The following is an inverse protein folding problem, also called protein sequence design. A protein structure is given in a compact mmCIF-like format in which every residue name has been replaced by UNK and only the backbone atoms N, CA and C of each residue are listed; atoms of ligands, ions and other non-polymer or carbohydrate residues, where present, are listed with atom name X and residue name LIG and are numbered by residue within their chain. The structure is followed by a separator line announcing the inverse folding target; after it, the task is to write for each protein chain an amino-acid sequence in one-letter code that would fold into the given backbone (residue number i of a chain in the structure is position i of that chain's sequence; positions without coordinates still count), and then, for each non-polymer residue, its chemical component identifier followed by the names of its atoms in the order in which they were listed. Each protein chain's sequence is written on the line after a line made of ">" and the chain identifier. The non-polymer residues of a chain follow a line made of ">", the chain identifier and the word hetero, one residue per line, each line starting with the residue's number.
data_IF_976392750996
#
_entry.id   IF_976392750996
#
_cell.length_a   1.000
_cell.length_b   1.000
_cell.length_c   1.000
_cell.angle_alpha   90.00
_cell.angle_beta   90.00
_cell.angle_gamma   90.00
#
_symmetry.space_group_name_H-M   'P 1'
#
loop_
_entity.id
_entity.type
_entity.pdbx_description
1 polymer ?
#
# COMPACT_ATOMS: atom_id res chain seq x y z
N UNK A 1 -10.56 -9.00 24.77
CA UNK A 1 -11.35 -8.89 25.06
C UNK A 1 -11.26 -8.84 22.99
N UNK A 2 -12.28 -9.92 22.20
CA UNK A 2 -11.89 -9.84 20.25
C UNK A 2 -13.30 -8.96 20.54
N UNK A 3 -13.02 -8.17 19.08
CA UNK A 3 -14.66 -7.37 18.26
C UNK A 3 -14.29 -8.06 17.34
N UNK A 4 -16.23 -8.84 17.59
CA UNK A 4 -17.04 -9.34 15.93
C UNK A 4 -17.57 -8.35 15.02
N UNK A 5 -17.29 -7.57 15.72
CA UNK A 5 -18.31 -6.13 14.46
C UNK A 5 -18.77 -5.19 15.40
N UNK A 6 -18.79 -4.53 14.78
CA UNK A 6 -20.10 -3.03 15.28
C UNK A 6 -19.85 -2.63 17.01
N UNK A 7 -18.20 -2.85 17.30
CA UNK A 7 -18.03 -2.21 18.67
C UNK A 7 -19.14 -3.64 19.64
N UNK A 8 -18.55 -4.84 18.98
CA UNK A 8 -19.47 -6.11 19.62
C UNK A 8 -18.20 -6.78 20.37
N UNK A 9 -17.93 -7.23 21.64
CA UNK A 9 -16.71 -7.67 22.10
C UNK A 9 -17.18 -8.74 23.22
N UNK A 10 -16.60 -9.46 22.98
CA UNK A 10 -16.71 -11.43 23.60
C UNK A 10 -14.67 -11.23 24.27
N UNK A 11 -15.02 -12.09 25.36
CA UNK A 11 -13.57 -13.18 25.71
C UNK A 11 -13.14 -14.26 25.25
N UNK A 12 -12.26 -14.02 24.89
CA UNK A 12 -12.06 -14.83 23.72
C UNK A 12 -10.26 -15.79 24.75
N UNK A 13 -10.47 -17.26 24.66
CA UNK A 13 -9.37 -17.37 24.96
C UNK A 13 -8.29 -18.15 24.23
N UNK A 14 -7.44 -18.22 23.78
CA UNK A 14 -6.58 -18.78 22.63
C UNK A 14 -5.26 -19.72 23.21
N UNK A 15 -5.44 -21.27 23.08
CA UNK A 15 -4.92 -21.83 23.06
C UNK A 15 -3.63 -22.03 22.86
N UNK A 16 -2.98 -21.75 21.29
CA UNK A 16 -2.00 -21.65 21.10
C UNK A 16 -1.44 -20.13 20.89
N UNK A 17 -0.26 -19.57 21.08
CA UNK A 17 0.18 -18.66 20.26
C UNK A 17 1.52 -18.90 20.08
N UNK A 18 2.13 -19.91 19.35
CA UNK A 18 3.21 -20.15 18.51
C UNK A 18 3.45 -19.93 17.10
N UNK A 19 1.63 -20.03 16.72
CA UNK A 19 1.90 -19.70 15.10
C UNK A 19 0.50 -18.57 14.90
N UNK A 20 0.38 -17.87 13.73
CA UNK A 20 0.10 -17.17 13.32
C UNK A 20 -0.92 -17.71 12.07
N UNK A 21 -1.73 -17.53 11.16
CA UNK A 21 -2.09 -17.33 10.01
C UNK A 21 -2.28 -16.21 9.11
N UNK A 22 -0.89 -16.21 8.01
CA UNK A 22 -1.05 -14.99 7.66
C UNK A 22 -1.16 -15.65 5.90
N UNK A 23 -1.85 -14.28 5.78
CA UNK A 23 -2.40 -14.79 4.07
C UNK A 23 -1.61 -14.14 3.48
N UNK A 24 -0.99 -14.99 2.34
CA UNK A 24 -0.27 -14.95 1.41
C UNK A 24 -0.61 -15.15 -0.25
N UNK A 25 -2.05 -14.96 -0.38
CA UNK A 25 -2.33 -14.68 -1.39
C UNK A 25 -3.71 -15.52 -2.40
N UNK A 26 -4.30 -14.94 -2.93
CA UNK A 26 -4.79 -16.75 -3.43
C UNK A 26 -5.92 -17.33 -3.00
N UNK A 27 -6.36 -17.33 -1.69
CA UNK A 27 -6.90 -17.12 -0.58
C UNK A 27 -6.32 -18.69 0.32
N UNK A 28 -5.23 -18.09 -0.36
CA UNK A 28 -3.75 -19.24 0.82
C UNK A 28 -3.90 -18.91 2.09
N UNK A 29 -3.68 -19.62 3.29
CA UNK A 29 -3.28 -18.97 4.48
C UNK A 29 -2.14 -19.72 4.86
N UNK A 30 -1.13 -19.33 5.28
CA UNK A 30 0.33 -20.18 5.88
C UNK A 30 0.11 -20.25 7.79
N UNK A 31 0.59 -21.20 8.05
CA UNK A 31 0.96 -21.01 9.77
C UNK A 31 2.28 -20.66 9.74
N UNK A 32 2.33 -19.03 10.78
CA UNK A 32 3.85 -18.80 10.27
C UNK A 32 4.16 -18.81 12.05
N UNK A 33 5.47 -19.39 12.59
CA UNK A 33 5.82 -18.53 13.72
C UNK A 33 5.70 -16.63 13.85
N UNK A 34 6.11 -15.86 14.92
CA UNK A 34 5.87 -14.62 15.10
C UNK A 34 7.43 -14.43 14.66
N UNK A 35 8.22 -14.84 14.42
CA UNK A 35 9.24 -14.41 13.36
C UNK A 35 9.39 -14.36 12.32
N UNK A 36 9.09 -15.70 11.23
CA UNK A 36 8.66 -15.50 9.93
C UNK A 36 7.68 -14.59 9.50
N UNK A 37 6.81 -14.47 10.33
CA UNK A 37 5.50 -13.67 9.86
C UNK A 37 5.76 -12.03 10.03
N UNK A 38 7.33 -11.84 10.39
CA UNK A 38 7.90 -9.91 10.99
C UNK A 38 8.75 -10.54 9.54
N UNK A 39 9.06 -11.26 9.33
CA UNK A 39 10.07 -10.97 7.71
C UNK A 39 9.35 -11.00 6.27
N UNK A 40 8.18 -11.74 6.62
CA UNK A 40 6.84 -11.97 5.27
C UNK A 40 6.44 -10.88 5.30
N UNK A 41 5.90 -9.74 6.35
CA UNK A 41 5.54 -8.44 6.40
C UNK A 41 6.31 -7.58 5.81
N UNK A 42 8.09 -7.73 6.60
CA UNK A 42 8.48 -6.37 5.48
C UNK A 42 9.08 -6.98 4.15
N UNK A 43 8.42 -8.02 4.23
CA UNK A 43 8.72 -8.11 2.03
C UNK A 43 7.83 -7.10 2.14
N UNK A 44 6.51 -7.28 2.39
CA UNK A 44 5.49 -7.20 1.72
C UNK A 44 5.26 -5.73 1.80
N UNK A 45 5.56 -4.70 3.02
CA UNK A 45 6.14 -3.73 3.12
C UNK A 45 6.82 -2.54 1.76
N UNK A 46 8.36 -2.94 1.97
CA UNK A 46 9.05 -2.87 0.93
C UNK A 46 8.45 -3.01 -0.45
N UNK A 47 7.82 -3.80 -0.83
CA UNK A 47 7.08 -4.35 -2.53
C UNK A 47 6.00 -3.29 -2.07
N UNK A 48 5.20 -2.84 -1.26
CA UNK A 48 4.16 -1.83 -1.18
C UNK A 48 4.85 -0.60 -1.37
N UNK A 49 5.70 -0.30 -0.91
CA UNK A 49 6.29 1.00 -0.68
C UNK A 49 7.52 1.18 -2.11
N UNK A 50 7.78 0.19 -3.08
CA UNK A 50 7.96 0.22 -4.27
C UNK A 50 7.21 0.53 -5.27
N UNK A 51 5.80 0.34 -5.14
CA UNK A 51 4.83 0.55 -6.08
C UNK A 51 4.41 1.86 -5.73
N UNK A 52 4.42 2.76 -4.50
CA UNK A 52 3.76 3.43 -4.30
C UNK A 52 5.00 4.81 -4.62
N UNK A 53 5.67 4.34 -4.28
CA UNK A 53 6.90 5.29 -5.02
C UNK A 53 6.70 5.66 -6.57
N UNK A 54 6.98 4.39 -6.95
CA UNK A 54 6.42 4.18 -8.68
C UNK A 54 5.37 5.34 -8.73
N UNK A 55 4.13 4.54 -8.64
CA UNK A 55 2.96 5.63 -9.23
C UNK A 55 3.32 7.03 -8.65
N UNK A 56 3.91 7.40 -7.61
CA UNK A 56 4.13 8.90 -7.45
C UNK A 56 4.83 9.55 -8.42
N UNK A 57 5.75 8.94 -8.69
CA UNK A 57 7.07 9.50 -10.14
C UNK A 57 6.25 9.77 -11.23
N UNK A 58 5.44 8.43 -11.68
CA UNK A 58 4.72 8.27 -13.10
C UNK A 58 3.79 9.56 -12.75
N UNK A 59 2.79 10.24 -11.37
CA UNK A 59 1.97 11.26 -11.53
C UNK A 59 2.90 12.47 -11.43
N UNK A 60 3.71 12.53 -11.01
CA UNK A 60 4.75 13.81 -11.03
C UNK A 60 5.37 13.94 -13.11
N UNK A 61 5.62 13.43 -13.14
CA UNK A 61 5.68 12.94 -15.24
C UNK A 61 4.70 13.51 -15.72
N UNK A 62 3.47 13.22 -15.01
CA UNK A 62 2.45 13.46 -15.80
C UNK A 62 2.17 14.98 -15.54
N UNK A 63 2.31 15.71 -13.95
CA UNK A 63 1.99 16.80 -13.83
C UNK A 63 2.94 17.94 -14.44
N UNK A 64 4.33 17.20 -14.45
CA UNK A 64 5.06 18.15 -15.42
C UNK A 64 4.83 18.52 -16.86
N UNK A 65 4.52 17.28 -17.34
CA UNK A 65 4.35 17.41 -19.31
C UNK A 65 2.60 18.46 -19.04
N UNK A 66 1.88 18.30 -18.14
CA UNK A 66 0.28 19.36 -18.06
C UNK A 66 1.19 20.29 -17.98
N UNK A 67 1.99 20.57 -16.89
CA UNK A 67 2.64 22.29 -17.11
C UNK A 67 3.27 22.80 -17.86
N UNK A 68 4.23 22.16 -18.69
CA UNK A 68 5.13 22.23 -19.92
C UNK A 68 4.17 22.58 -21.20
N UNK A 69 3.18 22.13 -21.21
CA UNK A 69 2.30 21.84 -22.41
C UNK A 69 1.27 23.00 -22.11
N UNK A 70 1.00 23.45 -20.69
CA UNK A 70 0.08 24.86 -20.33
C UNK A 70 1.35 25.92 -20.42
N UNK A 71 2.76 26.12 -20.24
CA UNK A 71 3.61 27.54 -20.99
C UNK A 71 3.87 27.30 -22.33
N UNK A 72 3.72 26.10 -23.08
CA UNK A 72 4.03 26.86 -24.59
C UNK A 72 2.33 27.10 -25.26
N UNK A 73 1.84 26.95 -24.74
CA UNK A 73 0.74 27.29 -24.97
C UNK A 73 0.38 29.16 -24.60
N UNK A 74 0.47 29.50 -23.14
CA UNK A 74 0.85 30.61 -22.89
C UNK A 74 1.67 31.21 -24.28
N UNK A 75 2.66 31.26 -24.01
CA UNK A 75 4.00 31.60 -24.68
C UNK A 75 3.73 32.25 -26.25
N UNK A 76 2.90 31.09 -27.13
CA UNK A 76 2.09 31.32 -28.66
C UNK A 76 1.26 32.05 -28.52
N UNK A 77 0.16 32.13 -27.34
CA UNK A 77 -0.53 33.37 -26.90
C UNK A 77 -0.19 35.03 -26.70
N UNK A 78 0.62 34.97 -25.92
CA UNK A 78 1.19 36.19 -26.00
C UNK A 78 2.27 36.68 -26.66
N UNK A 79 2.75 35.30 -27.56
CA UNK A 79 3.75 36.24 -28.84
C UNK A 79 2.60 36.43 -30.47
N UNK A 80 1.84 35.89 -30.03
CA UNK A 80 0.68 36.24 -30.82
C UNK A 80 -0.31 37.41 -30.99
N UNK A 81 0.08 38.51 -30.38
CA UNK A 81 -0.25 39.85 -29.68
C UNK A 81 0.79 41.19 -30.57
#
# INVERSE_FOLDING_TARGET
>A
MTDLGSHFYAQAHIQDTTFIYVNVGFGFHVQFTLDEAKDFIKKKEEHLQKQADKHSGEADKIRAHIKMALEAISEILMSSK
#
